data_IF_011023807739
#
_entry.id   IF_011023807739
#
_cell.length_a   1.000
_cell.length_b   1.000
_cell.length_c   1.000
_cell.angle_alpha   90.00
_cell.angle_beta   90.00
_cell.angle_gamma   90.00
#
_symmetry.space_group_name_H-M   'P 1'
#
loop_
_entity.id
_entity.type
_entity.pdbx_description
1 polymer ?
#
# COMPACT_ATOMS: atom_id res chain seq x y z
N UNK A 1 12.94 -0.30 5.92
CA UNK A 1 11.31 -0.15 5.22
C UNK A 1 11.41 -0.35 3.83
N UNK A 2 10.32 -0.73 3.19
CA UNK A 2 10.54 -1.67 1.65
C UNK A 2 10.41 -0.02 0.85
N UNK A 3 11.37 0.08 0.00
CA UNK A 3 11.07 1.56 -0.65
C UNK A 3 10.80 0.55 -2.62
N UNK A 4 10.43 1.42 -3.64
CA UNK A 4 9.83 1.72 -5.08
C UNK A 4 10.16 3.04 -5.30
N UNK A 5 10.82 2.89 -6.70
CA UNK A 5 10.97 3.82 -7.37
C UNK A 5 9.70 4.30 -8.42
N UNK A 6 9.76 5.41 -8.39
CA UNK A 6 8.74 6.13 -9.60
C UNK A 6 9.80 7.01 -10.39
N UNK A 7 9.19 6.82 -11.81
CA UNK A 7 9.63 8.42 -12.47
C UNK A 7 8.08 8.74 -13.02
N UNK A 8 8.26 9.92 -12.63
CA UNK A 8 7.37 11.16 -12.78
C UNK A 8 6.62 10.99 -14.00
N UNK A 9 5.22 10.57 -13.80
CA UNK A 9 4.06 10.34 -14.80
C UNK A 9 3.82 9.29 -15.28
N UNK A 10 4.63 8.08 -14.32
CA UNK A 10 4.28 6.48 -14.15
C UNK A 10 3.38 6.56 -13.30
N UNK A 11 1.94 5.26 -13.84
CA UNK A 11 1.45 4.69 -12.72
C UNK A 11 1.73 3.17 -12.77
N UNK A 12 2.27 2.54 -10.99
CA UNK A 12 2.05 1.26 -10.88
C UNK A 12 1.80 0.32 -10.09
N UNK A 13 1.58 -0.74 -10.15
CA UNK A 13 1.20 -1.80 -8.85
C UNK A 13 2.19 -1.71 -8.27
N UNK A 14 1.64 -1.60 -6.96
CA UNK A 14 2.27 -1.71 -5.53
C UNK A 14 1.84 -3.09 -4.99
N UNK A 15 1.86 -4.17 -4.73
CA UNK A 15 1.39 -5.31 -4.33
C UNK A 15 2.65 -5.76 -3.14
N UNK A 16 1.39 -5.96 -2.23
CA UNK A 16 1.74 -6.52 -0.97
C UNK A 16 1.27 -8.00 -0.44
N UNK A 17 2.49 -9.09 -0.16
CA UNK A 17 1.83 -10.06 0.52
C UNK A 17 2.00 -10.18 1.95
N UNK A 18 0.62 -10.35 2.30
CA UNK A 18 0.55 -10.59 3.96
C UNK A 18 0.60 -12.12 3.94
N UNK A 19 1.16 -12.28 5.58
CA UNK A 19 1.47 -13.79 5.90
C UNK A 19 0.97 -13.83 7.50
N UNK A 20 0.68 -14.93 7.31
CA UNK A 20 0.43 -15.82 9.02
C UNK A 20 1.98 -15.93 9.48
N UNK A 21 2.27 -15.50 10.44
CA UNK A 21 3.71 -16.21 10.87
C UNK A 21 3.61 -17.50 11.18
N UNK A 22 2.63 -18.55 11.47
CA UNK A 22 2.52 -19.58 11.72
C UNK A 22 1.91 -20.82 10.36
N UNK A 23 2.09 -19.40 9.72
CA UNK A 23 1.06 -19.88 7.88
C UNK A 23 -0.31 -21.09 8.32
N UNK A 24 -0.65 -19.90 9.00
CA UNK A 24 -2.29 -20.84 9.41
C UNK A 24 -3.11 -19.44 8.23
N UNK A 25 -3.85 -20.48 8.27
CA UNK A 25 -5.17 -19.72 7.05
C UNK A 25 -6.08 -18.89 7.60
N UNK A 26 -5.81 -17.49 6.89
CA UNK A 26 -6.48 -16.63 7.37
C UNK A 26 -7.43 -15.79 5.83
N UNK A 27 -8.16 -14.83 6.26
CA UNK A 27 -8.64 -14.03 5.34
C UNK A 27 -8.46 -12.15 5.67
N UNK A 28 -8.54 -11.52 4.31
CA UNK A 28 -8.60 -10.15 4.41
C UNK A 28 -9.79 -9.82 4.39
N UNK A 29 -10.64 -9.18 5.06
CA UNK A 29 -11.94 -8.97 5.31
C UNK A 29 -12.08 -7.66 4.66
N UNK A 30 -10.71 -6.17 4.73
CA UNK A 30 -10.69 -5.03 3.79
C UNK A 30 -9.33 -4.74 3.45
N UNK A 31 -9.23 -3.66 2.61
CA UNK A 31 -8.27 -2.81 2.67
C UNK A 31 -8.14 -1.61 1.97
N UNK A 32 -7.12 -0.52 2.18
CA UNK A 32 -7.67 0.60 2.21
C UNK A 32 -5.90 1.25 2.11
N UNK A 33 -5.69 2.15 1.26
CA UNK A 33 -4.39 2.97 1.08
C UNK A 33 -4.86 4.70 0.88
N UNK A 34 -3.85 4.88 1.34
CA UNK A 34 -3.48 6.60 1.46
C UNK A 34 -1.74 6.54 0.68
N UNK A 35 -1.91 7.51 -0.02
CA UNK A 35 -0.53 8.10 -0.69
C UNK A 35 -0.04 9.53 -0.14
N UNK A 36 0.83 9.68 0.66
CA UNK A 36 1.06 10.85 1.53
C UNK A 36 2.25 11.16 1.03
N UNK A 37 1.90 12.74 1.01
CA UNK A 37 3.04 13.87 0.58
C UNK A 37 3.10 14.67 1.53
N UNK A 38 4.31 15.00 2.84
CA UNK A 38 4.95 16.03 3.85
C UNK A 38 3.78 15.96 4.27
N UNK A 39 3.10 14.89 4.69
CA UNK A 39 2.31 14.87 5.72
C UNK A 39 0.77 14.73 5.28
N UNK A 40 0.30 15.47 3.77
CA UNK A 40 -0.58 15.63 3.33
C UNK A 40 -0.91 14.32 2.47
N UNK A 41 -2.60 13.96 2.40
CA UNK A 41 -2.45 13.01 1.80
C UNK A 41 -3.28 12.92 0.28
N UNK A 42 -2.29 12.87 -0.66
CA UNK A 42 -2.18 13.31 -2.30
C UNK A 42 -3.53 12.45 -2.93
N UNK A 43 -3.63 11.18 -2.90
CA UNK A 43 -4.32 10.10 -2.72
C UNK A 43 -5.10 9.71 -2.13
N UNK A 44 -6.48 8.71 -2.26
CA UNK A 44 -6.45 7.67 -1.24
C UNK A 44 -7.43 6.48 -2.24
N UNK A 45 -8.05 4.96 -1.34
CA UNK A 45 -8.76 4.68 -2.20
C UNK A 45 -8.40 3.05 -1.43
N UNK A 46 -9.44 2.04 -1.96
CA UNK A 46 -9.18 0.66 -1.55
C UNK A 46 -8.18 -0.21 -1.99
N UNK A 47 -7.87 -0.89 -1.84
CA UNK A 47 -6.77 -1.95 -2.59
C UNK A 47 -7.72 -3.15 -2.96
N UNK A 48 -7.14 -3.55 -4.49
CA UNK A 48 -7.89 -4.96 -4.37
C UNK A 48 -7.39 -6.32 -3.76
N UNK A 49 -8.05 -6.75 -3.65
CA UNK A 49 -7.46 -8.09 -2.65
C UNK A 49 -7.59 -9.44 -3.35
N UNK A 50 -6.59 -9.98 -3.57
CA UNK A 50 -6.19 -11.18 -4.35
C UNK A 50 -5.50 -12.61 -3.50
N UNK A 51 -6.22 -12.96 -3.02
CA UNK A 51 -5.98 -13.80 -1.79
C UNK A 51 -5.32 -12.95 -0.84
N UNK A 52 -4.13 -13.64 -0.73
CA UNK A 52 -3.23 -12.54 0.41
C UNK A 52 -2.55 -11.83 0.18
N UNK A 53 -2.76 -11.05 -1.61
CA UNK A 53 -2.20 -10.38 -1.80
C UNK A 53 -3.02 -8.88 -1.71
N UNK A 54 -2.31 -7.95 -1.46
CA UNK A 54 -2.61 -5.84 -1.44
C UNK A 54 -1.92 -5.78 -2.61
N UNK A 55 -3.14 -5.24 -3.77
CA UNK A 55 -2.70 -4.54 -4.57
C UNK A 55 -3.11 -3.26 -4.94
N UNK A 56 -2.80 -2.31 -5.35
CA UNK A 56 -2.87 -1.09 -5.30
C UNK A 56 -2.11 -0.46 -6.62
N UNK A 57 -2.65 0.37 -7.87
CA UNK A 57 -2.41 0.83 -8.41
C UNK A 57 -2.36 2.35 -8.10
N UNK A 58 -0.86 3.29 -8.10
CA UNK A 58 -0.97 4.39 -7.91
C UNK A 58 -0.49 5.60 -8.83
N UNK A 59 -0.49 6.38 -8.99
CA UNK A 59 0.50 7.15 -10.01
C UNK A 59 0.65 8.82 -9.04
N UNK A 60 1.94 8.45 -8.75
CA UNK A 60 2.24 10.32 -7.96
C UNK A 60 2.25 11.44 -8.61
N UNK A 61 1.64 12.06 -8.64
CA UNK A 61 1.87 13.96 -9.15
C UNK A 61 2.74 14.45 -9.30
N UNK A 62 3.85 14.36 -8.11
CA UNK A 62 4.78 14.98 -7.69
C UNK A 62 6.58 14.45 -8.03
N UNK A 63 7.90 14.95 -8.00
CA UNK A 63 8.74 14.33 -7.50
C UNK A 63 8.89 14.82 -6.05
N UNK A 64 9.07 14.24 -5.33
CA UNK A 64 9.10 13.77 -3.56
C UNK A 64 9.10 12.61 -3.41
N UNK A 65 9.63 11.78 -1.90
CA UNK A 65 9.38 11.06 -1.79
C UNK A 65 8.09 10.97 -0.32
N UNK A 66 7.35 9.87 -1.02
CA UNK A 66 5.77 9.73 -0.23
C UNK A 66 5.81 8.42 0.67
N UNK A 67 4.79 8.26 1.21
CA UNK A 67 4.75 7.16 2.17
C UNK A 67 3.39 6.74 1.78
N UNK A 68 3.32 5.31 1.18
CA UNK A 68 2.28 4.67 0.95
C UNK A 68 1.53 3.96 2.05
N UNK A 69 0.93 4.12 2.47
CA UNK A 69 0.25 3.78 4.08
C UNK A 69 -1.42 3.24 3.75
N UNK A 70 -0.94 1.53 4.05
CA UNK A 70 -2.25 0.82 3.54
C UNK A 70 -2.45 0.37 5.31
N UNK A 71 -3.93 0.29 5.13
CA UNK A 71 -4.36 0.04 6.30
C UNK A 71 -5.22 -1.44 5.92
N UNK A 72 -5.22 -2.73 6.50
CA UNK A 72 -6.13 -3.32 5.94
C UNK A 72 -6.94 -4.42 7.65
N UNK A 73 -7.44 -5.17 7.32
CA UNK A 73 -8.50 -5.90 8.02
C UNK A 73 -8.74 -7.53 8.21
N UNK A 74 -8.02 -7.98 9.28
CA UNK A 74 -8.05 -9.54 9.23
C UNK A 74 -8.69 -10.10 10.72
N UNK A 75 -8.84 -10.59 10.81
CA UNK A 75 -10.07 -11.23 11.57
C UNK A 75 -10.83 -9.97 12.24
N UNK A 76 -10.50 -9.52 13.54
CA UNK A 76 -10.66 -8.31 14.07
C UNK A 76 -9.76 -7.44 14.63
N UNK A 77 -8.60 -7.66 13.99
CA UNK A 77 -7.41 -6.98 13.89
C UNK A 77 -7.47 -5.74 12.90
N UNK A 78 -7.36 -4.63 13.02
CA UNK A 78 -6.75 -3.73 11.87
C UNK A 78 -5.30 -3.19 12.34
N UNK A 79 -4.96 -3.40 10.70
CA UNK A 79 -3.10 -3.60 11.00
C UNK A 79 -2.92 -2.45 9.98
N UNK A 80 -1.22 -1.90 9.67
CA UNK A 80 -1.25 -1.15 8.94
C UNK A 80 0.23 -1.43 8.60
N UNK A 81 0.42 -1.33 6.65
CA UNK A 81 1.88 -1.20 6.58
C UNK A 81 2.39 0.01 6.15
N UNK A 82 3.13 0.21 5.72
CA UNK A 82 4.15 1.24 5.52
C UNK A 82 5.62 1.22 4.13
N UNK A 83 5.32 1.59 3.25
CA UNK A 83 6.08 1.62 2.10
C UNK A 83 6.68 3.08 1.67
N UNK A 84 7.63 3.34 1.15
CA UNK A 84 8.58 4.93 0.64
C UNK A 84 8.48 4.45 -0.83
N UNK A 85 7.79 5.85 -1.07
CA UNK A 85 8.11 5.36 -2.64
C UNK A 85 8.90 6.76 -3.20
N UNK A 86 9.58 6.45 -3.97
CA UNK A 86 10.94 8.05 -4.70
C UNK A 86 10.14 7.62 -5.74
N UNK A 87 9.98 9.50 -6.46
CA UNK A 87 9.46 9.52 -7.36
C UNK A 87 10.74 10.69 -7.86
N UNK A 88 11.69 9.82 -9.11
CA UNK A 88 12.33 10.98 -10.03
C UNK A 88 12.29 11.62 -11.05
#
# INVERSE_FOLDING_TARGET
MNKVKFILGEDKHVKLLIRSPNDEPFTILSASYKLIRYGEVETDGECEIDGHYLDVKISPQNKACYVLEITYVVGDSTRKARIEVEVI
#
